data_IF_685645602968
#
_entry.id   IF_685645602968
#
_cell.length_a   1.000
_cell.length_b   1.000
_cell.length_c   1.000
_cell.angle_alpha   90.00
_cell.angle_beta   90.00
_cell.angle_gamma   90.00
#
_symmetry.space_group_name_H-M   'P 1'
#
loop_
_entity.id
_entity.type
_entity.pdbx_description
1 polymer ?
#
# COMPACT_ATOMS: atom_id res chain seq x y z
N UNK A 1 -4.42 -10.95 32.65
CA UNK A 1 -3.53 -10.00 32.13
C UNK A 1 -2.54 -9.56 31.54
N UNK A 2 -1.78 -10.96 31.13
CA UNK A 2 -0.89 -11.49 30.12
C UNK A 2 -1.75 -11.65 28.81
N UNK A 3 -2.40 -11.92 28.69
CA UNK A 3 -3.46 -12.22 27.37
C UNK A 3 -3.90 -10.50 26.65
N UNK A 4 -4.09 -9.25 26.96
CA UNK A 4 -4.10 -7.82 26.75
C UNK A 4 -2.63 -7.99 26.34
N UNK A 5 -1.94 -8.06 27.28
CA UNK A 5 -0.64 -7.75 26.73
C UNK A 5 -0.12 -8.08 25.33
N UNK A 6 -0.79 -9.43 24.90
CA UNK A 6 0.11 -10.27 24.13
C UNK A 6 -0.69 -9.39 23.02
N UNK A 7 -2.19 -8.96 22.57
CA UNK A 7 -2.80 -8.26 21.57
C UNK A 7 -2.07 -7.38 21.43
N UNK A 8 -1.64 -6.18 22.21
CA UNK A 8 -0.59 -5.40 22.22
C UNK A 8 0.38 -5.44 21.49
N UNK A 9 0.94 -6.37 21.71
CA UNK A 9 2.18 -7.12 20.87
C UNK A 9 2.18 -6.47 19.25
N UNK A 10 1.12 -7.88 19.30
CA UNK A 10 0.37 -7.80 17.72
C UNK A 10 0.56 -6.85 17.17
N UNK A 11 -0.13 -5.86 17.67
CA UNK A 11 -0.38 -4.45 16.76
C UNK A 11 0.62 -3.17 17.13
N UNK A 12 1.63 -3.81 17.44
CA UNK A 12 2.82 -2.55 17.53
C UNK A 12 3.47 -2.42 16.26
N UNK A 13 3.07 -1.40 15.72
CA UNK A 13 3.66 -1.50 14.24
C UNK A 13 4.23 0.25 13.95
N UNK A 14 4.61 0.81 13.97
CA UNK A 14 4.74 2.07 13.37
C UNK A 14 3.56 2.09 12.24
N UNK A 15 2.75 3.60 12.26
CA UNK A 15 1.76 3.97 11.66
C UNK A 15 2.59 5.06 10.57
N UNK A 16 2.42 4.48 9.43
CA UNK A 16 2.93 5.47 8.91
C UNK A 16 2.41 6.77 7.90
N UNK A 17 1.32 5.82 7.32
CA UNK A 17 0.40 6.43 6.87
C UNK A 17 -1.30 6.13 6.91
N UNK A 18 -2.40 6.97 6.96
CA UNK A 18 -3.57 6.43 6.64
C UNK A 18 -4.34 6.82 5.46
N UNK A 19 -5.61 6.01 5.48
CA UNK A 19 -6.05 6.18 3.78
C UNK A 19 -7.28 5.38 3.89
N UNK A 20 -7.67 5.42 2.72
CA UNK A 20 -9.21 4.05 2.26
C UNK A 20 -8.66 3.19 2.32
N UNK A 21 -9.04 1.93 2.56
CA UNK A 21 -8.45 0.41 2.38
C UNK A 21 -9.40 0.02 1.22
N UNK A 22 -9.00 -0.37 0.17
CA UNK A 22 -9.90 -1.44 -0.30
C UNK A 22 -9.47 -2.57 -0.59
N UNK A 23 -10.10 -3.98 -0.13
CA UNK A 23 -9.32 -4.86 -0.17
C UNK A 23 -10.06 -5.62 1.20
N UNK A 24 -9.65 -7.18 1.14
CA UNK A 24 -10.07 -7.86 2.71
C UNK A 24 -8.61 -8.19 3.53
N UNK A 25 -7.48 -8.26 2.53
CA UNK A 25 -6.25 -8.05 3.50
C UNK A 25 -5.28 -7.88 3.84
N UNK A 26 -4.43 -8.15 4.46
CA UNK A 26 -3.18 -7.09 4.46
C UNK A 26 -2.03 -8.00 4.10
N UNK A 27 -1.08 -7.15 3.26
CA UNK A 27 0.26 -7.68 2.61
C UNK A 27 1.40 -6.75 3.30
N UNK A 28 2.57 -7.63 3.15
CA UNK A 28 3.65 -7.00 3.63
C UNK A 28 4.39 -7.66 1.97
N UNK A 29 5.39 -5.91 1.85
CA UNK A 29 6.05 -5.93 0.41
C UNK A 29 7.05 -4.68 0.88
N UNK A 30 7.85 -4.74 -0.53
CA UNK A 30 8.51 -3.63 -0.37
C UNK A 30 8.43 -2.48 -1.07
N UNK A 31 7.75 -1.35 -0.83
CA UNK A 31 7.34 -0.58 -1.51
C UNK A 31 8.67 0.02 -2.30
N UNK A 32 8.09 0.09 -3.84
CA UNK A 32 8.40 1.21 -5.11
C UNK A 32 8.26 2.28 -5.25
N UNK A 33 8.55 3.28 -4.89
CA UNK A 33 8.22 5.03 -5.41
C UNK A 33 8.09 5.39 -6.82
N UNK A 34 6.90 5.35 -7.21
CA UNK A 34 6.48 5.69 -8.44
C UNK A 34 6.37 7.02 -8.99
N UNK A 35 7.35 7.79 -10.26
CA UNK A 35 6.84 9.04 -10.21
C UNK A 35 5.82 9.17 -11.19
N UNK A 36 6.78 8.20 -12.30
CA UNK A 36 6.15 8.29 -13.91
C UNK A 36 6.61 6.79 -14.17
N UNK A 37 6.20 6.56 -15.53
CA UNK A 37 6.30 4.88 -16.25
C UNK A 37 7.66 5.01 -15.99
N UNK A 38 8.63 5.51 -16.35
CA UNK A 38 9.84 5.03 -16.37
C UNK A 38 10.09 4.36 -15.45
N UNK A 39 10.01 4.95 -14.21
CA UNK A 39 10.25 3.84 -13.07
C UNK A 39 9.42 2.73 -12.99
N UNK A 40 8.18 2.43 -13.14
CA UNK A 40 7.68 1.25 -13.12
C UNK A 40 8.85 0.10 -13.93
N UNK A 41 9.10 0.78 -15.52
CA UNK A 41 10.09 0.01 -16.15
C UNK A 41 11.49 -0.41 -15.35
N UNK A 42 11.84 0.87 -14.60
CA UNK A 42 13.49 0.39 -14.47
C UNK A 42 13.50 -0.02 -12.94
N UNK A 43 12.01 0.27 -12.14
CA UNK A 43 12.61 0.04 -10.48
C UNK A 43 11.45 -0.99 -9.99
N UNK A 44 10.44 -1.09 -10.66
CA UNK A 44 9.44 -1.78 -9.84
C UNK A 44 9.89 -3.48 -10.19
N UNK A 45 9.10 -4.35 -9.60
CA UNK A 45 9.48 -5.72 -9.90
C UNK A 45 8.36 -6.78 -9.51
N UNK A 46 7.96 -7.41 -9.60
CA UNK A 46 6.54 -8.39 -9.02
C UNK A 46 6.54 -8.67 -7.88
N UNK A 47 5.20 -8.39 -7.61
CA UNK A 47 5.44 -8.82 -6.15
C UNK A 47 5.51 -7.47 -5.20
N UNK A 48 6.19 -5.77 -5.89
CA UNK A 48 6.25 -5.27 -4.84
C UNK A 48 4.91 -4.54 -4.85
N UNK A 49 5.34 -3.19 -3.46
CA UNK A 49 3.87 -2.33 -3.32
C UNK A 49 4.33 -1.14 -4.14
N UNK A 50 3.52 -0.68 -5.20
CA UNK A 50 3.29 0.73 -5.37
C UNK A 50 3.40 1.32 -5.07
N UNK A 51 4.06 2.86 -4.79
CA UNK A 51 3.43 4.25 -4.06
C UNK A 51 3.74 5.13 -5.12
N UNK A 52 2.87 5.76 -5.30
CA UNK A 52 2.25 6.93 -6.15
C UNK A 52 1.82 7.54 -5.58
N UNK A 53 1.77 9.25 -6.25
CA UNK A 53 1.13 10.04 -6.06
C UNK A 53 -0.88 9.75 -6.48
N UNK A 54 -0.33 9.42 -7.61
CA UNK A 54 -1.69 9.03 -8.65
C UNK A 54 -1.48 7.62 -9.45
N UNK A 55 -2.38 7.00 -10.09
CA UNK A 55 -2.21 6.11 -10.92
C UNK A 55 -2.29 6.51 -12.29
N UNK A 56 -2.07 5.87 -13.18
CA UNK A 56 -2.47 6.39 -14.79
C UNK A 56 -2.67 5.35 -15.44
N UNK A 57 -3.12 5.45 -16.39
CA UNK A 57 -3.78 4.32 -17.53
C UNK A 57 -2.29 3.63 -17.91
N UNK A 58 -1.19 3.75 -18.18
CA UNK A 58 -0.29 3.00 -18.55
C UNK A 58 0.69 2.43 -17.28
N UNK A 59 -0.28 2.77 -16.18
CA UNK A 59 0.27 1.38 -14.41
C UNK A 59 0.13 0.35 -14.74
N UNK A 60 -1.68 0.35 -15.53
CA UNK A 60 -2.35 -1.16 -15.12
C UNK A 60 -1.69 -2.40 -15.48
N UNK A 61 -0.56 -2.58 -16.57
CA UNK A 61 0.03 -3.57 -17.10
C UNK A 61 0.55 -3.82 -15.92
N UNK A 62 0.94 -2.82 -14.86
CA UNK A 62 2.32 -3.29 -13.74
C UNK A 62 1.32 -3.48 -12.19
N UNK A 63 0.51 -2.66 -12.25
CA UNK A 63 -0.72 -2.59 -11.34
C UNK A 63 -0.70 -4.39 -11.00
N UNK A 64 -1.16 -5.10 -12.38
CA UNK A 64 -1.55 -6.77 -12.10
C UNK A 64 -0.39 -7.48 -11.48
N UNK A 65 0.59 -6.79 -11.33
CA UNK A 65 2.04 -7.53 -11.02
C UNK A 65 2.52 -7.04 -9.60
N UNK A 66 1.63 -6.38 -8.76
CA UNK A 66 1.75 -5.42 -7.71
C UNK A 66 1.10 -6.18 -6.55
N UNK A 67 1.74 -6.49 -5.28
CA UNK A 67 1.73 -6.64 -4.10
C UNK A 67 0.66 -6.04 -3.35
N UNK A 68 0.54 -4.42 -3.72
CA UNK A 68 -0.45 -3.93 -3.49
C UNK A 68 -0.24 -1.85 -4.01
N UNK A 69 -0.61 -1.91 -3.50
CA UNK A 69 -0.84 -0.46 -3.80
C UNK A 69 -0.75 0.76 -3.01
N UNK A 70 -0.32 1.76 -2.86
CA UNK A 70 -0.57 3.15 -2.12
C UNK A 70 -0.80 4.20 -3.04
N UNK A 71 -1.56 4.91 -2.95
CA UNK A 71 -1.76 6.10 -3.65
C UNK A 71 -2.36 7.65 -3.03
N UNK A 72 -1.37 8.48 -3.17
CA UNK A 72 -1.73 9.60 -2.01
C UNK A 72 -3.09 10.28 -2.41
N UNK A 73 -3.32 10.36 -4.05
CA UNK A 73 -4.79 10.89 -4.15
C UNK A 73 -5.75 10.22 -4.65
N UNK A 74 -7.31 10.23 -4.68
CA UNK A 74 -8.31 9.50 -5.14
C UNK A 74 -9.06 9.23 -3.58
N UNK A 75 -10.70 8.81 -4.71
CA UNK A 75 -11.43 8.38 -3.42
C UNK A 75 -11.98 6.94 -3.93
N UNK A 76 -13.06 6.48 -3.46
CA UNK A 76 -13.35 5.35 -3.70
C UNK A 76 -13.79 5.28 -5.54
N UNK A 77 -14.47 6.14 -6.01
CA UNK A 77 -14.56 6.06 -7.28
C UNK A 77 -13.37 6.60 -8.65
N UNK A 78 -12.04 6.81 -7.91
CA UNK A 78 -11.18 6.95 -8.41
C UNK A 78 -10.36 5.70 -9.20
N UNK A 79 -9.40 6.32 -10.30
CA UNK A 79 -8.66 5.38 -11.17
C UNK A 79 -8.57 4.21 -10.44
N UNK A 80 -7.47 4.29 -9.31
CA UNK A 80 -6.78 3.71 -8.49
C UNK A 80 -8.07 2.76 -7.73
N UNK A 81 -8.93 3.34 -7.29
CA UNK A 81 -9.93 2.27 -6.52
C UNK A 81 -10.89 1.43 -7.95
N UNK A 82 -10.71 1.70 -8.66
CA UNK A 82 -11.82 0.85 -9.80
C UNK A 82 -9.99 -0.41 -10.12
N UNK A 83 -9.27 -0.01 -10.55
CA UNK A 83 -7.85 -0.76 -10.55
C UNK A 83 -7.99 -1.96 -9.97
N UNK A 84 -8.11 -1.45 -8.61
CA UNK A 84 -7.67 -2.23 -7.57
C UNK A 84 -8.83 -3.24 -7.14
N UNK A 85 -10.25 -2.69 -7.24
CA UNK A 85 -11.05 -3.51 -6.92
C UNK A 85 -10.79 -4.87 -8.35
N UNK A 86 -10.95 -4.20 -9.58
CA UNK A 86 -10.48 -5.26 -10.49
C UNK A 86 -8.89 -6.53 -10.81
N UNK A 87 -8.64 -6.10 -9.81
CA UNK A 87 -7.15 -7.19 -10.06
C UNK A 87 -7.26 -7.51 -8.35
N UNK A 88 -8.28 -7.12 -7.39
CA UNK A 88 -8.60 -7.59 -6.40
C UNK A 88 -7.09 -7.34 -5.69
N UNK A 89 -6.60 -6.51 -5.70
CA UNK A 89 -4.57 -6.16 -4.98
C UNK A 89 -5.25 -4.88 -3.98
N UNK A 90 -4.78 -5.27 -2.52
CA UNK A 90 -4.86 -4.54 -1.31
C UNK A 90 -4.17 -3.12 -1.72
N UNK A 91 -5.44 -2.20 -1.28
CA UNK A 91 -4.78 -0.36 -2.05
C UNK A 91 -5.53 0.03 -0.76
N UNK A 92 -4.24 1.31 -0.56
CA UNK A 92 -5.03 2.03 0.45
C UNK A 92 -5.05 3.60 -0.90
N UNK A 93 -6.12 3.90 -0.91
CA UNK A 93 -6.30 5.33 -1.38
C UNK A 93 -6.30 6.68 -0.34
N UNK A 94 -6.14 7.87 -0.93
CA UNK A 94 -6.10 8.99 -0.55
C UNK A 94 -4.94 8.66 0.89
N UNK A 95 -3.89 8.49 0.28
CA UNK A 95 -3.11 8.37 1.51
C UNK A 95 -1.85 9.54 1.32
N UNK A 96 -2.08 10.75 1.98
CA UNK A 96 -1.50 11.93 1.85
C UNK A 96 -0.47 11.67 2.16
N UNK A 97 0.74 12.85 1.83
CA UNK A 97 2.20 12.02 1.74
C UNK A 97 3.01 10.92 2.21
N UNK A 98 2.26 10.10 1.14
CA UNK A 98 2.90 8.43 1.20
C UNK A 98 3.81 9.08 0.33
N UNK A 99 4.17 9.50 -0.48
CA UNK A 99 5.67 9.31 -1.20
C UNK A 99 6.67 10.20 -0.75
N UNK A 100 6.78 10.91 0.48
CA UNK A 100 7.73 11.67 1.14
C UNK A 100 7.68 10.80 2.81
N UNK A 101 6.25 10.23 3.13
CA UNK A 101 6.61 9.43 4.17
C UNK A 101 7.10 8.01 4.15
N UNK A 102 7.35 7.15 3.06
CA UNK A 102 7.78 5.93 2.59
C UNK A 102 8.97 6.22 1.84
N UNK A 103 9.25 5.31 2.10
CA UNK A 103 10.68 5.13 1.36
C UNK A 103 10.80 4.49 0.30
N UNK A 104 11.54 4.49 -0.64
CA UNK A 104 11.87 3.33 -1.72
C UNK A 104 12.62 2.73 -1.24
N UNK A 105 12.04 1.24 -1.73
CA UNK A 105 12.43 0.28 -1.15
C UNK A 105 12.24 -0.43 0.07
N UNK A 106 11.53 0.67 0.74
CA UNK A 106 11.33 0.28 2.68
C UNK A 106 10.40 -0.72 2.73
N UNK A 107 10.48 -1.38 3.15
CA UNK A 107 9.88 -2.63 3.58
C UNK A 107 8.37 -2.54 4.37
N UNK A 108 6.59 -2.38 3.90
CA UNK A 108 5.90 -1.94 4.54
C UNK A 108 4.65 -3.31 4.77
N UNK A 109 4.02 -3.05 5.56
CA UNK A 109 2.48 -3.50 5.64
C UNK A 109 1.23 -2.52 5.19
N UNK A 110 0.18 -3.38 4.43
CA UNK A 110 -1.08 -2.57 4.32
C UNK A 110 -1.93 -3.10 5.32
N UNK A 111 -2.90 -2.48 5.76
CA UNK A 111 -3.90 -2.90 6.84
C UNK A 111 -5.24 -2.37 5.82
N UNK A 112 -6.09 -2.91 4.53
CA UNK A 112 -6.46 -2.49 4.06
C UNK A 112 -8.41 -2.49 5.09
N UNK A 113 -8.31 -3.14 5.89
CA UNK A 113 -9.34 -3.19 6.70
C UNK A 113 -9.71 -1.71 7.48
N UNK A 114 -8.33 -1.67 8.25
CA UNK A 114 -7.80 -0.44 8.97
C UNK A 114 -7.50 1.00 8.03
N UNK A 115 -7.21 0.70 6.73
CA UNK A 115 -6.62 1.78 6.22
C UNK A 115 -5.47 2.46 6.64
N UNK A 116 -4.73 1.36 7.03
CA UNK A 116 -3.43 1.91 7.30
C UNK A 116 -2.01 1.26 6.94
N UNK A 117 -0.91 1.89 7.07
CA UNK A 117 0.15 1.49 6.07
C UNK A 117 0.98 1.39 7.88
N UNK A 118 1.73 0.46 7.69
CA UNK A 118 2.79 -0.03 8.91
C UNK A 118 4.33 0.31 8.28
N UNK A 119 5.00 0.66 9.47
CA UNK A 119 7.01 0.47 8.85
C UNK A 119 7.42 -0.84 9.08
N UNK A 120 7.88 -1.67 7.83
CA UNK A 120 7.93 -3.26 8.36
C UNK A 120 7.10 -4.27 8.26
N UNK A 121 7.81 -5.76 8.67
CA UNK A 121 6.56 -6.69 8.51
C UNK A 121 6.35 -6.28 9.98
N UNK A 122 4.78 -6.04 9.94
CA UNK A 122 3.59 -6.11 10.86
C UNK A 122 2.61 -7.14 10.70
N UNK A 123 2.40 -7.65 12.18
CA UNK A 123 1.28 -8.84 11.86
C UNK A 123 -0.05 -7.96 12.27
N UNK A 124 -0.86 -8.00 11.50
CA UNK A 124 -2.50 -7.68 11.38
C UNK A 124 -3.38 -8.70 11.84
N UNK A 125 -3.62 -8.01 13.01
CA UNK A 125 -4.89 -9.14 13.94
C UNK A 125 -6.18 -8.21 13.28
#
# INVERSE_FOLDING_TARGET
>A
AGTTNLIKVHTVGKILIKGFGIGKDSVTGKACLINNEDDLKNKFKDGDIIVSKFTDREYVEFIGRASGIIVETGGLTSHAAIIALHFNIPTIIGAENATNMIKDEQLVTIDTVGGLVYDGDVKVL
#
